data_IF_027985364525
#
_entry.id   IF_027985364525
#
_cell.length_a   1.000
_cell.length_b   1.000
_cell.length_c   1.000
_cell.angle_alpha   90.00
_cell.angle_beta   90.00
_cell.angle_gamma   90.00
#
_symmetry.space_group_name_H-M   'P 1'
#
loop_
_entity.id
_entity.type
_entity.pdbx_description
1 polymer ?
#
# COMPACT_ATOMS: atom_id res chain seq x y z
N UNK A 1 1.46 10.42 5.15
CA UNK A 1 1.53 9.31 4.58
C UNK A 1 1.24 8.34 3.49
N UNK A 2 1.43 7.21 3.36
CA UNK A 2 1.45 6.80 1.85
C UNK A 2 0.90 5.52 2.06
N UNK A 3 -0.29 4.66 1.66
CA UNK A 3 -1.19 4.14 1.78
C UNK A 3 -1.52 2.86 0.59
N UNK A 4 -1.46 1.95 0.93
CA UNK A 4 -1.57 0.83 -0.31
C UNK A 4 -2.30 -0.30 0.62
N UNK A 5 -3.90 -0.71 -0.64
CA UNK A 5 -4.95 -1.63 -0.20
C UNK A 5 -5.03 -2.28 -1.20
N UNK A 6 -4.98 -3.60 -1.07
CA UNK A 6 -4.84 -4.70 -1.90
C UNK A 6 -4.82 -6.28 -1.26
N UNK A 7 -5.08 -7.45 -1.75
CA UNK A 7 -4.14 -8.74 -1.49
C UNK A 7 -3.27 -8.93 -1.87
N UNK A 8 -2.65 -9.30 -1.23
CA UNK A 8 -0.97 -9.28 -1.08
C UNK A 8 -0.68 -10.68 -1.96
N UNK A 9 -0.67 -10.42 -3.37
CA UNK A 9 -0.75 -11.26 -4.39
C UNK A 9 0.10 -10.87 -5.86
N UNK A 10 0.86 -12.05 -6.44
CA UNK A 10 1.82 -11.62 -7.38
C UNK A 10 1.19 -10.10 -8.31
N UNK A 11 0.01 -10.88 -8.98
CA UNK A 11 -0.78 -9.84 -9.43
C UNK A 11 -0.85 -8.25 -9.10
N UNK A 12 -0.77 -7.81 -8.07
CA UNK A 12 -0.97 -6.95 -7.01
C UNK A 12 0.54 -5.77 -6.85
N UNK A 13 1.44 -6.80 -7.37
CA UNK A 13 2.93 -6.48 -6.87
C UNK A 13 3.30 -5.44 -6.16
N UNK A 14 2.88 -5.54 -4.92
CA UNK A 14 3.10 -4.50 -3.53
C UNK A 14 4.43 -4.36 -3.37
N UNK A 15 5.60 -5.57 -3.64
CA UNK A 15 7.03 -5.67 -3.65
C UNK A 15 7.70 -4.43 -4.46
N UNK A 16 6.75 -3.98 -5.71
CA UNK A 16 7.12 -2.66 -6.45
C UNK A 16 6.90 -1.70 -5.03
N UNK A 17 5.74 -1.50 -4.63
CA UNK A 17 5.44 -0.26 -3.79
C UNK A 17 6.49 -0.50 -2.50
N UNK A 18 6.57 -1.56 -1.91
CA UNK A 18 7.53 -1.44 -0.60
C UNK A 18 9.09 -0.92 -0.98
N UNK A 19 9.38 -1.55 -2.23
CA UNK A 19 10.73 -1.25 -2.73
C UNK A 19 10.58 0.71 -2.92
N UNK A 20 9.75 1.19 -3.52
CA UNK A 20 9.99 2.51 -3.43
C UNK A 20 9.90 2.81 -2.16
N UNK A 21 8.99 2.29 -1.23
CA UNK A 21 8.79 2.99 0.23
C UNK A 21 10.24 2.56 0.78
N UNK A 22 11.20 1.41 0.59
CA UNK A 22 12.61 1.63 1.16
C UNK A 22 13.55 2.99 0.88
N UNK A 23 13.50 2.93 -0.72
CA UNK A 23 14.26 3.97 -1.57
C UNK A 23 13.71 5.54 -0.93
N UNK A 24 12.52 5.69 -0.56
CA UNK A 24 12.48 6.86 -0.50
C UNK A 24 12.44 7.32 1.50
N UNK A 25 12.55 6.53 2.57
CA UNK A 25 12.68 5.83 4.07
C UNK A 25 14.36 6.47 3.96
N UNK A 26 14.97 6.18 3.04
CA UNK A 26 16.81 6.30 2.96
C UNK A 26 16.71 8.13 3.04
N UNK A 27 15.92 8.47 1.96
CA UNK A 27 16.22 10.17 2.15
C UNK A 27 14.78 11.04 2.89
N UNK A 28 13.85 10.24 3.12
CA UNK A 28 12.74 11.55 3.68
C UNK A 28 12.13 9.78 5.00
N UNK A 29 12.87 9.85 5.86
CA UNK A 29 12.44 8.98 7.67
C UNK A 29 11.59 9.68 7.90
N UNK A 30 10.33 10.90 7.67
CA UNK A 30 9.47 11.15 8.17
C UNK A 30 7.97 10.90 7.51
N UNK A 31 8.41 10.06 6.51
CA UNK A 31 7.09 9.29 5.15
C UNK A 31 6.89 8.02 6.11
N UNK A 32 6.36 7.51 6.19
CA UNK A 32 5.56 6.55 6.93
C UNK A 32 4.48 5.60 5.76
N UNK A 33 4.50 4.76 5.45
CA UNK A 33 3.93 3.41 4.50
C UNK A 33 2.86 2.61 5.39
N UNK A 34 1.49 2.44 4.94
CA UNK A 34 0.64 1.89 5.34
C UNK A 34 0.32 0.57 3.80
N UNK A 35 0.19 -0.75 4.35
CA UNK A 35 0.22 -1.88 3.63
C UNK A 35 -1.15 -2.44 4.14
N UNK A 36 -2.46 -2.36 3.44
CA UNK A 36 -3.73 -2.73 4.19
C UNK A 36 -4.19 -4.44 3.18
N UNK A 37 -4.66 -5.33 3.73
CA UNK A 37 -4.44 -6.10 3.08
C UNK A 37 -3.90 -7.60 3.74
N UNK A 38 -4.22 -8.69 3.10
CA UNK A 38 -3.57 -10.20 3.10
C UNK A 38 -3.54 -10.75 2.31
N UNK A 39 -3.00 -12.31 1.79
CA UNK A 39 -2.55 -12.90 0.84
C UNK A 39 -1.26 -13.56 1.21
N UNK A 40 -0.95 -14.88 -0.23
CA UNK A 40 0.01 -15.45 -0.09
C UNK A 40 1.43 -15.19 0.44
N UNK A 41 1.84 -13.71 -0.61
CA UNK A 41 2.75 -12.89 -0.18
C UNK A 41 3.08 -12.47 1.20
N UNK A 42 2.12 -12.12 1.89
CA UNK A 42 2.65 -11.07 3.46
C UNK A 42 3.84 -11.63 3.85
N UNK A 43 3.68 -12.87 4.32
CA UNK A 43 5.07 -13.51 5.20
C UNK A 43 6.05 -13.17 4.84
N UNK A 44 6.43 -13.14 3.45
CA UNK A 44 7.95 -13.14 2.40
C UNK A 44 8.37 -11.34 2.50
N UNK A 45 6.90 -10.78 2.39
CA UNK A 45 6.86 -9.65 2.16
C UNK A 45 7.14 -8.76 3.70
N UNK A 46 6.44 -9.36 4.39
CA UNK A 46 7.12 -8.94 5.65
C UNK A 46 8.72 -8.62 6.21
N UNK A 47 8.87 -10.09 5.78
CA UNK A 47 10.58 -10.89 6.02
C UNK A 47 11.05 -10.07 5.36
N UNK A 48 11.10 -9.77 4.03
CA UNK A 48 12.17 -8.94 3.12
C UNK A 48 12.31 -7.64 3.25
N UNK A 49 11.15 -6.42 3.94
CA UNK A 49 11.00 -4.86 3.77
C UNK A 49 10.48 -5.25 5.49
N UNK A 50 11.12 -5.08 6.36
CA UNK A 50 12.03 -4.67 7.94
C UNK A 50 12.01 -3.62 8.04
N UNK A 51 11.10 -2.49 7.62
CA UNK A 51 11.46 -1.31 8.14
C UNK A 51 10.41 -0.46 8.84
N UNK A 52 11.17 0.12 9.92
CA UNK A 52 10.01 1.08 11.07
C UNK A 52 9.19 1.83 10.09
N UNK A 53 8.96 2.22 9.20
CA UNK A 53 8.38 3.15 8.48
C UNK A 53 7.17 2.20 7.90
N UNK A 54 6.87 1.01 7.93
CA UNK A 54 6.59 0.04 7.06
C UNK A 54 5.70 -0.40 8.11
N UNK A 55 4.27 -0.24 8.25
CA UNK A 55 3.05 -0.93 8.82
C UNK A 55 2.25 -1.91 7.89
N UNK A 56 2.38 -3.17 7.93
CA UNK A 56 1.73 -4.31 7.73
C UNK A 56 0.35 -4.09 8.63
N UNK A 57 -1.10 -4.21 8.37
CA UNK A 57 -2.24 -3.65 9.29
C UNK A 57 -3.21 -4.55 8.97
N UNK A 58 -2.25 -6.12 7.81
CA UNK A 58 -3.71 -7.17 7.20
C UNK A 58 -4.65 -6.58 6.97
N UNK A 59 -5.84 -8.21 6.62
CA UNK A 59 -7.33 -7.54 6.65
C UNK A 59 -7.94 -6.82 7.66
N UNK A 60 -8.37 -5.41 6.95
CA UNK A 60 -9.30 -4.50 7.47
C UNK A 60 -10.51 -4.43 7.28
N UNK A 61 -11.56 -4.29 7.81
CA UNK A 61 -12.92 -3.92 7.80
C UNK A 61 -13.14 -2.28 7.59
N UNK A 62 -12.29 -1.37 8.24
CA UNK A 62 -12.13 -0.12 8.62
C UNK A 62 -11.27 0.53 6.95
N UNK A 63 -11.52 0.06 6.18
CA UNK A 63 -10.69 0.78 5.38
C UNK A 63 -10.79 2.46 4.75
N UNK A 64 -11.90 2.73 4.63
CA UNK A 64 -12.65 3.82 4.41
C UNK A 64 -12.06 4.98 5.43
N UNK A 65 -11.72 4.35 7.02
CA UNK A 65 -10.72 5.09 7.53
C UNK A 65 -9.59 5.41 7.60
N UNK A 66 -8.96 4.02 6.77
CA UNK A 66 -7.21 4.39 6.37
C UNK A 66 -7.53 5.15 5.59
N UNK A 67 -8.09 4.88 4.67
CA UNK A 67 -8.03 5.96 3.98
C UNK A 67 -7.32 7.54 3.52
N UNK A 68 -8.90 7.81 4.60
CA UNK A 68 -8.57 8.91 5.25
C UNK A 68 -7.55 9.79 5.79
N UNK A 69 -6.57 8.74 6.13
CA UNK A 69 -5.37 9.00 7.20
C UNK A 69 -4.18 9.08 6.26
N UNK A 70 -4.11 8.69 5.03
CA UNK A 70 -3.59 8.74 3.90
C UNK A 70 -3.33 10.14 3.08
N UNK A 71 -1.93 10.17 2.74
CA UNK A 71 -2.06 11.17 1.76
C UNK A 71 -1.94 11.12 0.14
N UNK A 72 -1.23 10.06 0.39
CA UNK A 72 -0.91 9.41 -1.17
C UNK A 72 -1.64 7.96 -0.85
N UNK A 73 -2.29 7.66 -1.98
CA UNK A 73 -2.85 5.77 -2.46
C UNK A 73 -1.73 5.41 -3.52
N UNK A 74 -1.36 4.58 -3.19
CA UNK A 74 -0.48 3.85 -4.65
C UNK A 74 -0.87 2.90 -4.85
N UNK A 75 -1.04 1.98 -6.35
CA UNK A 75 -1.61 1.16 -6.62
C UNK A 75 -0.65 0.56 -7.78
N UNK A 76 0.45 -0.70 -7.42
CA UNK A 76 1.51 -0.87 -7.93
C UNK A 76 1.15 -2.44 -8.59
N UNK A 77 -0.02 -2.58 -9.69
CA UNK A 77 -0.60 -3.57 -9.64
C UNK A 77 -0.33 -4.13 -11.61
N UNK A 78 0.01 -4.82 -11.36
CA UNK A 78 0.62 -5.56 -12.99
C UNK A 78 -1.02 -5.80 -13.61
N UNK A 79 -1.96 -5.93 -13.23
CA UNK A 79 -2.88 -6.04 -14.04
C UNK A 79 -4.18 -5.94 -13.05
N UNK A 80 -5.04 -4.87 -13.32
CA UNK A 80 -6.46 -4.60 -12.82
C UNK A 80 -7.56 -4.69 -13.95
N UNK A 81 -8.27 -5.53 -13.72
CA UNK A 81 -10.10 -5.07 -14.27
C UNK A 81 -10.41 -4.35 -13.85
N UNK A 82 -10.99 -3.98 -12.40
CA UNK A 82 -12.45 -2.55 -12.09
C UNK A 82 -11.26 -2.46 -10.44
N UNK A 83 -10.47 -1.95 -10.06
CA UNK A 83 -9.77 -1.45 -9.03
C UNK A 83 -10.36 -0.68 -8.07
N UNK A 84 -11.75 -1.33 -6.77
CA UNK A 84 -12.70 -1.23 -6.00
C UNK A 84 -11.51 0.38 -5.13
N UNK A 85 -10.46 -0.51 -4.55
CA UNK A 85 -9.62 0.15 -3.60
C UNK A 85 -9.39 1.93 -4.55
N UNK A 86 -8.97 1.84 -5.50
CA UNK A 86 -8.76 2.62 -6.23
C UNK A 86 -9.65 4.04 -6.50
N UNK A 87 -11.32 3.62 -6.82
CA UNK A 87 -12.31 4.17 -6.16
C UNK A 87 -12.64 4.89 -4.65
N UNK A 88 -12.39 3.88 -3.81
CA UNK A 88 -12.74 4.61 -2.90
C UNK A 88 -11.38 5.29 -2.12
N UNK A 89 -10.39 5.39 -2.56
CA UNK A 89 -9.19 6.22 -2.36
C UNK A 89 -9.36 7.61 -3.48
N UNK A 90 -9.95 7.42 -4.54
CA UNK A 90 -10.47 8.92 -5.07
C UNK A 90 -11.83 9.30 -4.41
N UNK A 91 -12.46 8.58 -3.58
CA UNK A 91 -13.51 8.92 -3.12
C UNK A 91 -13.65 9.65 -1.62
N UNK A 92 -11.72 9.20 -0.83
CA UNK A 92 -11.50 9.97 -0.11
C UNK A 92 -10.83 10.69 -0.39
N UNK A 93 -10.67 11.13 -1.34
CA UNK A 93 -9.66 12.43 -2.00
C UNK A 93 -8.52 12.54 -1.87
N UNK A 94 -8.21 11.11 -2.10
CA UNK A 94 -6.59 10.72 -2.33
C UNK A 94 -5.79 10.92 -3.13
N UNK A 95 -4.66 11.88 -3.37
CA UNK A 95 -3.48 11.60 -4.35
C UNK A 95 -3.54 10.41 -4.83
N UNK A 96 -3.19 9.94 -5.88
CA UNK A 96 -3.09 8.68 -6.87
C UNK A 96 -2.10 8.38 -7.59
N UNK A 97 -1.45 7.07 -7.28
CA UNK A 97 -0.13 6.95 -8.49
C UNK A 97 -1.10 5.30 -8.36
N UNK A 98 -0.43 5.53 -9.97
CA UNK A 98 -0.59 4.15 -10.28
C UNK A 98 0.06 3.61 -11.67
N UNK A 99 0.17 2.61 -11.75
CA UNK A 99 0.94 2.20 -12.82
C UNK A 99 -0.05 1.33 -14.12
#
# INVERSE_FOLDING_TARGET
MVGTVSRLAPEKNVALFLTAAQALARTRPDVKFLVVGDGPERASLQAQFQDANIAFVGQRADVPRLLQICDVFVLASNTEGFSVALVEAMAAGRAIVAT
#
